data_IF_361741611599
#
_entry.id   IF_361741611599
#
_cell.length_a   1.000
_cell.length_b   1.000
_cell.length_c   1.000
_cell.angle_alpha   90.00
_cell.angle_beta   90.00
_cell.angle_gamma   90.00
#
_symmetry.space_group_name_H-M   'P 1'
#
loop_
_entity.id
_entity.type
_entity.pdbx_description
1 polymer ?
#
# COMPACT_ATOMS: atom_id res chain seq x y z
N UNK A 1 -20.60 2.40 -8.48
CA UNK A 1 -19.22 0.98 -9.27
C UNK A 1 -18.25 2.14 -8.85
N UNK A 2 -17.37 1.17 -8.01
CA UNK A 2 -15.99 1.45 -7.91
C UNK A 2 -14.89 1.42 -9.27
N UNK A 3 -14.43 2.13 -9.55
CA UNK A 3 -13.60 2.37 -10.42
C UNK A 3 -12.58 0.45 -10.75
N UNK A 4 -12.61 -0.43 -11.84
CA UNK A 4 -12.38 -1.26 -11.91
C UNK A 4 -11.13 -0.95 -12.44
N UNK A 5 -10.04 -1.42 -11.83
CA UNK A 5 -8.86 -1.79 -12.07
C UNK A 5 -8.36 -2.57 -13.48
N UNK A 6 -8.70 -2.49 -14.29
CA UNK A 6 -9.49 -3.10 -15.46
C UNK A 6 -8.26 -4.00 -16.58
N UNK A 7 -7.39 -3.34 -16.00
CA UNK A 7 -5.83 -3.92 -16.39
C UNK A 7 -5.38 -5.39 -16.09
N UNK A 8 -5.63 -5.27 -14.49
CA UNK A 8 -5.15 -5.85 -13.67
C UNK A 8 -5.49 -7.51 -13.11
N UNK A 9 -5.69 -8.59 -13.38
CA UNK A 9 -6.59 -9.69 -12.41
C UNK A 9 -5.91 -9.66 -11.03
N UNK A 10 -6.63 -8.68 -9.59
CA UNK A 10 -6.67 -9.00 -8.59
C UNK A 10 -7.21 -10.27 -7.69
N UNK A 11 -7.26 -11.25 -8.55
CA UNK A 11 -7.88 -12.48 -8.19
C UNK A 11 -7.22 -13.56 -6.99
N UNK A 12 -5.78 -13.28 -7.29
CA UNK A 12 -4.73 -13.21 -6.25
C UNK A 12 -4.97 -13.09 -4.34
N UNK A 13 -4.77 -13.78 -3.78
CA UNK A 13 -4.87 -13.85 -2.78
C UNK A 13 -3.77 -13.53 -1.52
N UNK A 14 -2.21 -14.02 -2.49
CA UNK A 14 -0.82 -13.32 -2.62
C UNK A 14 0.06 -12.71 -3.36
N UNK A 15 0.28 -11.30 -2.74
CA UNK A 15 1.36 -11.06 -3.63
C UNK A 15 2.55 -10.32 -2.74
N UNK A 16 3.79 -10.04 -3.54
CA UNK A 16 5.10 -10.26 -3.05
C UNK A 16 5.09 -8.60 -3.88
N UNK A 17 5.81 -7.87 -2.87
CA UNK A 17 6.60 -6.40 -3.20
C UNK A 17 7.84 -6.61 -3.00
N UNK A 18 8.52 -6.31 -4.12
CA UNK A 18 10.05 -6.65 -4.16
C UNK A 18 10.36 -5.21 -4.67
N UNK A 19 11.26 -4.33 -3.29
CA UNK A 19 11.65 -3.41 -4.01
C UNK A 19 13.45 -3.43 -4.22
N UNK A 20 14.03 -2.95 -5.36
CA UNK A 20 15.14 -2.81 -5.65
C UNK A 20 15.98 -1.61 -5.13
N UNK A 21 17.10 -2.59 -4.98
CA UNK A 21 18.10 -1.84 -3.77
C UNK A 21 18.85 -0.44 -4.99
N UNK A 22 18.93 -0.82 -6.05
CA UNK A 22 19.29 0.71 -7.04
C UNK A 22 18.24 1.17 -7.96
N UNK A 23 18.39 2.89 -8.09
CA UNK A 23 16.55 2.86 -8.37
C UNK A 23 15.84 3.28 -7.89
N UNK A 24 14.94 2.45 -6.65
CA UNK A 24 14.09 2.70 -5.49
C UNK A 24 12.55 2.61 -6.63
N UNK A 25 12.75 1.25 -7.43
CA UNK A 25 11.72 0.83 -7.96
C UNK A 25 11.22 -0.42 -7.44
N UNK A 26 10.11 -0.76 -7.43
CA UNK A 26 8.69 -1.67 -6.82
C UNK A 26 8.65 -2.58 -8.04
N UNK A 27 8.30 -4.02 -7.49
CA UNK A 27 7.86 -4.94 -8.15
C UNK A 27 7.25 -5.67 -7.60
N UNK A 28 5.73 -5.83 -7.76
CA UNK A 28 4.67 -6.52 -7.69
C UNK A 28 4.42 -7.80 -8.21
N UNK A 29 4.43 -8.73 -7.66
CA UNK A 29 4.75 -9.71 -8.17
C UNK A 29 3.25 -11.11 -7.74
N UNK A 30 2.64 -11.86 -8.70
CA UNK A 30 1.34 -12.40 -7.87
C UNK A 30 2.22 -13.60 -7.34
N UNK A 31 1.38 -14.85 -6.56
CA UNK A 31 1.41 -16.30 -5.96
C UNK A 31 2.46 -17.23 -7.18
N UNK A 32 1.73 -17.00 -8.21
CA UNK A 32 3.10 -17.93 -9.39
C UNK A 32 3.74 -17.46 -9.59
N UNK A 33 4.59 -16.00 -9.27
CA UNK A 33 5.77 -15.32 -9.65
C UNK A 33 5.86 -14.33 -10.62
N UNK A 34 4.38 -14.43 -11.40
CA UNK A 34 4.95 -13.36 -12.62
C UNK A 34 4.46 -12.22 -12.13
N UNK A 35 5.06 -11.20 -12.81
CA UNK A 35 5.32 -9.50 -12.74
C UNK A 35 3.97 -8.97 -13.09
N UNK A 36 3.07 -8.18 -11.78
CA UNK A 36 1.75 -8.02 -12.33
C UNK A 36 1.72 -6.28 -12.58
N UNK A 37 2.81 -5.63 -11.52
CA UNK A 37 2.96 -4.03 -11.34
C UNK A 37 4.07 -4.19 -10.93
N UNK A 38 4.50 -2.59 -11.66
CA UNK A 38 5.63 -1.81 -11.21
C UNK A 38 5.46 -0.60 -10.97
N UNK A 39 6.49 0.31 -10.09
CA UNK A 39 6.57 1.69 -10.30
C UNK A 39 7.87 1.97 -9.85
N UNK A 40 8.31 3.28 -11.00
CA UNK A 40 9.36 3.39 -10.75
C UNK A 40 9.41 4.97 -9.85
N UNK A 41 10.30 5.05 -8.96
CA UNK A 41 10.27 5.48 -7.66
C UNK A 41 10.78 7.16 -7.85
N UNK A 42 9.93 7.97 -8.10
CA UNK A 42 10.26 9.69 -7.63
C UNK A 42 9.75 9.92 -6.58
N UNK A 43 9.45 9.26 -5.83
CA UNK A 43 8.68 9.28 -4.33
C UNK A 43 8.45 10.30 -3.20
N UNK A 44 9.85 11.02 -3.64
CA UNK A 44 10.48 11.98 -2.76
C UNK A 44 10.00 13.47 -2.74
N UNK A 45 9.34 13.67 -3.90
CA UNK A 45 8.94 15.08 -3.60
C UNK A 45 6.66 14.79 -3.31
N UNK A 46 6.42 14.77 -1.95
CA UNK A 46 5.40 15.13 -1.32
C UNK A 46 3.98 15.56 -2.48
N UNK A 47 4.39 16.20 -3.78
CA UNK A 47 3.89 16.60 -4.56
C UNK A 47 3.61 16.23 -5.87
N UNK A 48 3.72 15.17 -6.26
CA UNK A 48 4.05 14.21 -7.54
C UNK A 48 2.96 13.90 -7.48
N UNK A 49 2.76 13.25 -8.59
CA UNK A 49 1.42 11.82 -9.03
C UNK A 49 2.89 10.79 -9.42
N UNK A 50 2.54 9.85 -9.11
CA UNK A 50 3.41 8.60 -9.68
C UNK A 50 2.57 7.53 -10.12
N UNK A 51 3.05 7.11 -11.12
CA UNK A 51 2.57 6.16 -11.65
C UNK A 51 2.47 4.34 -11.16
N UNK A 52 1.83 3.41 -11.51
CA UNK A 52 1.78 1.94 -11.46
C UNK A 52 1.68 1.56 -12.60
N UNK A 53 2.16 0.70 -13.32
CA UNK A 53 2.63 0.59 -15.03
C UNK A 53 2.47 -1.41 -14.45
N UNK A 54 1.93 -1.61 -15.64
CA UNK A 54 2.06 -3.21 -15.58
C UNK A 54 3.40 -3.67 -16.19
N UNK A 55 3.65 -4.96 -16.64
CA UNK A 55 4.99 -4.90 -17.31
C UNK A 55 5.19 -4.75 -18.62
N UNK A 56 4.26 -4.40 -19.15
CA UNK A 56 4.53 -3.88 -20.95
C UNK A 56 4.76 -1.96 -20.72
N UNK A 57 4.56 -1.63 -19.52
CA UNK A 57 5.14 0.00 -19.63
C UNK A 57 3.71 0.79 -19.86
N UNK A 58 2.38 0.06 -19.88
CA UNK A 58 0.82 0.77 -19.83
C UNK A 58 0.68 1.18 -18.20
N UNK A 59 0.00 2.52 -18.05
CA UNK A 59 -0.39 3.10 -16.64
C UNK A 59 -1.67 2.49 -16.25
N UNK A 60 -1.48 2.01 -15.18
CA UNK A 60 -2.14 1.30 -14.37
C UNK A 60 -3.44 1.97 -13.73
N UNK A 61 -2.66 2.56 -12.89
CA UNK A 61 -3.12 3.31 -11.86
C UNK A 61 -1.99 4.77 -11.59
N UNK A 62 -2.59 6.28 -10.85
CA UNK A 62 -1.73 6.54 -10.19
C UNK A 62 -2.24 7.26 -8.99
N UNK A 63 -0.55 7.47 -8.20
CA UNK A 63 -1.08 8.17 -7.01
C UNK A 63 -0.84 9.20 -6.25
N UNK A 64 -1.56 10.04 -6.59
CA UNK A 64 -1.34 11.75 -5.64
C UNK A 64 -2.15 12.06 -3.92
N UNK A 65 -0.72 12.89 -4.18
CA UNK A 65 -1.01 13.30 -2.38
C UNK A 65 -1.84 14.71 -2.78
N UNK A 66 -3.18 14.69 -2.27
CA UNK A 66 -4.66 15.62 -2.07
C UNK A 66 -4.26 16.64 -1.22
N UNK A 67 -3.77 17.84 -1.86
CA UNK A 67 -3.58 19.01 -0.98
C UNK A 67 -4.63 19.57 -0.27
N UNK A 68 -4.78 19.13 0.85
CA UNK A 68 -6.14 19.73 2.14
C UNK A 68 -5.17 20.34 2.86
N UNK A 69 -5.90 22.24 2.72
CA UNK A 69 -5.22 23.11 3.55
C UNK A 69 -5.04 22.47 4.93
N UNK A 70 -3.74 22.47 5.43
CA UNK A 70 -3.16 22.45 6.52
C UNK A 70 -3.12 20.96 7.23
N UNK A 71 -3.30 19.69 6.57
CA UNK A 71 -2.76 18.28 6.97
C UNK A 71 -2.46 17.63 5.87
N UNK A 72 -1.01 16.95 6.17
CA UNK A 72 -0.23 16.91 4.91
C UNK A 72 -0.72 15.41 5.05
N UNK A 73 -0.82 14.10 4.33
CA UNK A 73 -1.27 13.10 4.42
C UNK A 73 -2.16 12.02 4.02
N UNK A 74 -3.07 12.57 3.01
CA UNK A 74 -3.95 12.36 2.01
C UNK A 74 -3.74 12.16 0.67
N UNK A 75 -3.85 10.78 -0.20
CA UNK A 75 -3.39 10.05 -1.08
C UNK A 75 -4.84 9.81 -1.78
N UNK A 76 -4.69 9.92 -3.16
CA UNK A 76 -5.81 9.23 -4.52
C UNK A 76 -5.13 8.66 -4.87
N UNK A 77 -6.10 7.56 -5.45
CA UNK A 77 -5.54 6.36 -5.94
C UNK A 77 -6.70 6.86 -6.75
N UNK A 78 -5.84 6.70 -8.25
CA UNK A 78 -7.13 6.88 -9.63
C UNK A 78 -6.67 5.66 -10.97
N UNK A 79 -7.24 5.77 -11.29
CA UNK A 79 -7.46 4.32 -12.15
C UNK A 79 -7.13 4.94 -13.52
N UNK A 80 -5.68 5.19 -14.38
CA UNK A 80 -5.23 5.54 -15.26
C UNK A 80 -6.02 5.32 -16.70
N UNK A 81 -7.00 4.65 -16.90
CA UNK A 81 -8.00 4.46 -17.74
C UNK A 81 -9.00 5.34 -17.96
N UNK A 82 -9.90 5.59 -16.87
CA UNK A 82 -10.85 5.88 -16.61
C UNK A 82 -11.20 6.94 -15.89
N UNK A 83 -10.16 7.90 -15.27
CA UNK A 83 -9.51 8.49 -14.24
C UNK A 83 -10.47 8.56 -13.17
N UNK A 84 -11.30 7.71 -12.84
CA UNK A 84 -11.73 7.84 -11.58
C UNK A 84 -11.33 7.28 -10.10
N UNK A 85 -11.64 7.73 -9.02
CA UNK A 85 -11.19 7.38 -7.75
C UNK A 85 -11.16 6.24 -7.22
N UNK A 86 -9.92 5.34 -7.39
CA UNK A 86 -9.97 3.92 -6.70
C UNK A 86 -10.47 3.89 -5.33
N UNK A 87 -9.48 4.78 -4.75
CA UNK A 87 -9.60 4.71 -3.32
C UNK A 87 -8.55 6.15 -2.63
N UNK A 88 -9.02 6.55 -1.66
CA UNK A 88 -8.38 7.85 -0.42
C UNK A 88 -7.75 6.77 0.51
N UNK A 89 -6.25 6.96 0.88
CA UNK A 89 -5.82 6.68 1.60
C UNK A 89 -5.54 7.70 2.29
N UNK A 90 -6.02 7.75 3.85
CA UNK A 90 -5.56 9.09 4.84
C UNK A 90 -4.76 8.13 6.06
N UNK A 91 -3.78 8.80 6.46
CA UNK A 91 -2.90 8.55 7.75
C UNK A 91 -3.30 8.83 8.24
N UNK A 92 -3.24 7.64 9.95
CA UNK A 92 -3.92 8.17 11.17
C UNK A 92 -2.87 9.11 11.90
N UNK A 93 -2.48 10.01 11.98
CA UNK A 93 -1.32 11.03 13.18
C UNK A 93 -1.99 10.10 14.25
N UNK A 94 -1.62 8.88 14.67
CA UNK A 94 -1.22 8.80 16.39
C UNK A 94 -0.07 9.01 16.85
N UNK A 95 0.21 8.99 17.75
CA UNK A 95 2.21 8.95 18.05
C UNK A 95 2.85 7.69 18.45
N UNK A 96 1.52 6.58 18.59
CA UNK A 96 1.91 5.12 18.81
C UNK A 96 1.68 3.93 17.68
N UNK A 97 1.02 4.31 17.30
CA UNK A 97 0.06 3.62 16.24
C UNK A 97 0.65 3.86 14.74
N UNK A 98 1.33 3.52 13.76
CA UNK A 98 1.23 3.89 12.19
C UNK A 98 -0.23 3.13 11.91
N UNK A 99 -0.88 3.97 11.02
CA UNK A 99 -2.06 3.42 10.67
C UNK A 99 -2.91 4.14 9.65
N UNK A 100 -3.36 3.69 8.64
CA UNK A 100 -3.70 4.08 7.48
C UNK A 100 -5.45 3.58 7.58
N UNK A 101 -6.32 4.73 7.03
CA UNK A 101 -7.63 4.56 6.52
C UNK A 101 -7.63 4.52 5.07
N UNK A 102 -8.19 3.39 4.69
CA UNK A 102 -8.95 3.15 2.90
C UNK A 102 -10.39 3.62 3.14
N UNK A 103 -10.28 4.33 2.24
CA UNK A 103 -11.58 5.12 2.08
C UNK A 103 -12.12 4.96 0.54
N UNK A 104 -13.34 4.41 0.16
CA UNK A 104 -13.46 4.68 -1.19
C UNK A 104 -13.87 6.32 -2.16
N UNK A 105 -14.25 6.13 -3.47
CA UNK A 105 -14.64 6.89 -4.07
C UNK A 105 -15.54 7.84 -3.50
N UNK A 106 -16.54 7.64 -2.42
CA UNK A 106 -17.18 8.65 -1.89
C UNK A 106 -16.94 8.93 -0.25
N UNK A 107 -15.37 8.82 -0.11
CA UNK A 107 -14.86 9.16 1.30
C UNK A 107 -15.06 8.22 2.17
N UNK A 108 -16.09 6.94 1.94
CA UNK A 108 -16.75 5.88 2.73
C UNK A 108 -15.68 4.99 3.34
N UNK A 109 -15.36 4.95 4.64
CA UNK A 109 -13.99 3.72 4.79
C UNK A 109 -14.40 2.24 5.18
N UNK A 110 -13.49 1.91 3.85
CA UNK A 110 -13.88 0.55 3.45
C UNK A 110 -12.91 -0.24 4.02
N UNK A 111 -11.66 0.02 4.71
CA UNK A 111 -10.71 -0.41 5.24
C UNK A 111 -9.55 -0.24 6.15
N UNK A 112 -9.17 -0.35 7.13
CA UNK A 112 -7.72 -0.41 7.91
C UNK A 112 -6.26 -1.15 7.51
N UNK A 113 -5.30 -0.31 7.63
CA UNK A 113 -4.38 -0.66 7.68
C UNK A 113 -3.37 -0.72 8.93
N UNK A 114 -3.24 -1.19 9.76
CA UNK A 114 -2.53 -1.21 11.54
C UNK A 114 -1.23 -1.37 11.77
N UNK A 115 -0.12 -1.17 12.26
CA UNK A 115 1.16 -1.90 12.15
C UNK A 115 0.53 -2.54 13.29
N UNK A 116 0.91 -3.84 14.09
CA UNK A 116 1.11 -4.65 14.86
C UNK A 116 2.36 -4.33 15.69
N UNK A 117 2.09 -4.23 17.20
CA UNK A 117 3.22 -3.79 18.23
C UNK A 117 2.99 -2.34 18.76
N UNK A 118 2.09 -2.54 19.87
CA UNK A 118 2.28 -0.80 20.50
C UNK A 118 3.30 -0.63 21.42
N UNK A 119 4.10 -1.89 21.71
CA UNK A 119 5.22 -1.46 21.95
C UNK A 119 6.38 -0.79 21.71
N UNK A 120 6.82 -1.21 20.18
CA UNK A 120 7.94 -0.65 19.15
C UNK A 120 8.43 1.50 19.28
N UNK A 121 7.12 1.64 19.44
CA UNK A 121 6.82 2.94 19.65
C UNK A 121 7.94 3.57 20.11
N UNK A 122 7.60 2.81 21.68
CA UNK A 122 8.56 3.38 22.83
C UNK A 122 9.93 3.18 22.17
N UNK A 123 10.83 1.56 22.10
CA UNK A 123 11.55 0.95 21.37
C UNK A 123 12.58 2.16 20.71
N UNK A 124 11.69 2.25 19.59
CA UNK A 124 12.18 3.16 18.30
C UNK A 124 13.00 4.67 18.86
N UNK A 125 12.75 5.07 19.97
CA UNK A 125 13.28 6.53 20.36
C UNK A 125 14.69 6.15 21.43
N UNK A 126 14.85 4.87 21.49
CA UNK A 126 15.89 4.16 22.32
C UNK A 126 17.39 3.80 21.31
N UNK A 127 16.68 2.88 20.58
CA UNK A 127 18.02 2.45 20.20
C UNK A 127 17.59 2.91 18.07
N UNK A 128 19.16 2.60 17.62
CA UNK A 128 19.02 2.53 15.90
C UNK A 128 19.03 0.97 15.62
N UNK A 129 19.08 -0.03 16.48
CA UNK A 129 18.28 -0.94 16.10
C UNK A 129 17.54 -1.48 15.80
N UNK A 130 16.02 -0.65 16.60
CA UNK A 130 15.09 -0.93 16.23
C UNK A 130 14.08 -1.22 15.12
N UNK A 131 15.29 -0.19 13.85
CA UNK A 131 15.06 -0.26 12.40
C UNK A 131 14.71 -1.66 11.94
N UNK A 132 15.75 -2.56 12.41
CA UNK A 132 15.75 -3.98 12.17
C UNK A 132 14.73 -5.08 12.09
N UNK A 133 13.54 -4.86 12.64
CA UNK A 133 12.60 -5.66 13.04
C UNK A 133 10.99 -5.47 11.84
N UNK A 134 11.63 -6.65 11.58
CA UNK A 134 10.08 -6.52 10.56
C UNK A 134 8.76 -6.14 10.64
N UNK A 135 8.34 -5.21 9.75
CA UNK A 135 7.16 -4.42 10.01
C UNK A 135 5.87 -5.42 9.70
N UNK A 136 5.17 -5.81 10.69
CA UNK A 136 4.06 -6.07 10.37
C UNK A 136 2.82 -5.67 10.64
N UNK A 137 1.86 -5.62 9.35
CA UNK A 137 0.53 -4.98 9.18
C UNK A 137 -0.69 -6.15 9.79
N UNK A 138 -1.78 -5.25 9.97
CA UNK A 138 -3.03 -6.06 10.04
C UNK A 138 -3.76 -5.31 8.88
N UNK A 139 -4.19 -6.03 8.00
CA UNK A 139 -5.51 -5.42 7.10
C UNK A 139 -6.72 -5.85 7.94
N UNK A 140 -7.81 -4.82 8.00
CA UNK A 140 -9.25 -4.53 8.70
C UNK A 140 -9.96 -4.44 7.75
N UNK A 141 -11.30 -4.61 7.93
CA UNK A 141 -12.53 -4.04 7.46
C UNK A 141 -12.83 -2.84 7.75
N UNK A 142 -14.42 -2.63 7.41
CA UNK A 142 -15.06 -1.72 8.49
C UNK A 142 -15.32 -1.79 9.40
N UNK A 143 -15.46 -3.11 10.12
CA UNK A 143 -16.27 -3.78 11.46
C UNK A 143 -14.50 -4.74 12.03
N UNK A 144 -14.19 -3.81 11.41
CA UNK A 144 -12.35 -3.96 12.38
C UNK A 144 -12.02 -5.44 12.46
N UNK A 145 -12.78 -6.33 11.59
CA UNK A 145 -12.42 -7.63 11.53
C UNK A 145 -11.16 -8.16 10.61
N UNK A 146 -9.78 -8.67 10.80
CA UNK A 146 -9.15 -9.02 10.22
C UNK A 146 -9.33 -9.72 9.17
N UNK A 147 -9.25 -8.81 7.63
CA UNK A 147 -9.20 -9.52 5.85
C UNK A 147 -7.67 -9.76 5.52
N UNK A 148 -6.81 -8.97 5.93
CA UNK A 148 -5.40 -9.71 5.66
C UNK A 148 -4.45 -9.11 6.44
N UNK A 149 -3.04 -9.55 5.56
CA UNK A 149 -1.84 -9.05 6.59
C UNK A 149 -0.97 -8.75 5.38
N UNK A 150 0.28 -7.69 5.87
CA UNK A 150 1.37 -7.40 5.33
C UNK A 150 2.86 -7.79 6.49
N UNK A 151 3.27 -8.81 5.44
CA UNK A 151 4.74 -8.54 6.62
C UNK A 151 5.99 -8.65 5.76
N UNK A 152 7.07 -7.72 6.16
CA UNK A 152 7.87 -7.67 5.75
C UNK A 152 8.83 -8.64 6.03
N UNK A 153 10.10 -9.00 5.07
CA UNK A 153 10.79 -10.51 5.34
C UNK A 153 12.47 -9.38 5.03
N UNK A 154 13.19 -9.41 5.41
CA UNK A 154 14.69 -8.75 5.58
C UNK A 154 15.39 -9.85 4.68
N UNK A 155 16.13 -9.65 3.28
CA UNK A 155 16.97 -10.52 2.66
C UNK A 155 17.85 -9.48 2.72
N UNK A 156 19.55 -9.68 2.78
CA UNK A 156 20.62 -9.11 3.29
C UNK A 156 20.72 -7.94 2.01
N UNK A 157 19.87 -7.67 1.34
CA UNK A 157 20.04 -7.02 -0.37
C UNK A 157 19.06 -6.23 -0.30
N UNK A 158 17.62 -6.87 -0.43
CA UNK A 158 16.63 -6.11 -0.45
C UNK A 158 15.41 -6.39 0.57
N UNK A 159 14.66 -5.32 0.55
CA UNK A 159 13.41 -5.52 1.39
C UNK A 159 12.24 -6.23 0.39
N UNK A 160 11.61 -7.10 0.87
CA UNK A 160 10.64 -7.96 0.54
C UNK A 160 9.44 -7.76 1.45
N UNK A 161 8.07 -7.71 0.25
CA UNK A 161 7.17 -7.49 1.63
C UNK A 161 5.85 -8.03 1.09
N UNK A 162 5.68 -9.29 1.40
CA UNK A 162 3.97 -10.61 1.83
C UNK A 162 2.96 -9.47 1.72
N UNK A 163 1.93 -9.52 0.61
CA UNK A 163 0.42 -8.85 1.34
C UNK A 163 -0.20 -10.51 0.86
N UNK A 164 -1.26 -10.58 2.02
CA UNK A 164 -2.18 -11.58 2.22
C UNK A 164 -3.57 -11.66 2.68
N UNK A 165 -4.05 -12.13 1.77
CA UNK A 165 -5.71 -11.35 2.12
C UNK A 165 -6.41 -12.69 2.24
N UNK A 166 -7.47 -13.03 2.98
CA UNK A 166 -8.02 -14.24 3.47
C UNK A 166 -8.90 -15.05 2.71
N UNK A 167 -9.36 -13.91 1.81
CA UNK A 167 -10.98 -14.39 0.85
C UNK A 167 -10.98 -13.85 -0.38
N UNK A 168 -11.58 -14.96 -0.92
CA UNK A 168 -11.40 -14.20 -2.55
C UNK A 168 -12.29 -13.39 -2.62
N UNK A 169 -13.90 -13.41 -2.06
CA UNK A 169 -15.03 -12.39 -1.66
C UNK A 169 -15.12 -10.86 -0.91
N UNK A 170 -14.12 -10.69 -0.90
CA UNK A 170 -14.12 -9.19 0.15
C UNK A 170 -14.28 -8.22 -1.50
N UNK A 171 -15.34 -7.54 -0.73
CA UNK A 171 -15.69 -5.99 -0.89
C UNK A 171 -14.50 -5.16 -1.12
N UNK A 172 -14.60 -4.73 -2.62
CA UNK A 172 -13.81 -3.22 -2.80
C UNK A 172 -12.04 -4.46 -2.74
N UNK A 173 -11.82 -5.73 -2.66
CA UNK A 173 -10.45 -5.92 -2.64
C UNK A 173 -9.44 -5.40 -3.75
N UNK A 174 -9.97 -5.44 -4.57
CA UNK A 174 -8.61 -4.55 -5.65
C UNK A 174 -8.07 -3.15 -5.17
N UNK A 175 -9.07 -2.25 -4.22
CA UNK A 175 -9.23 -0.65 -4.24
C UNK A 175 -8.24 -1.33 -2.88
N UNK A 176 -8.49 -2.22 -1.72
CA UNK A 176 -7.39 -2.90 -0.97
C UNK A 176 -6.65 -3.19 -0.77
N UNK A 177 -6.29 -4.09 -2.56
CA UNK A 177 -4.77 -4.15 -2.47
C UNK A 177 -3.66 -3.17 -3.23
N UNK A 178 -4.21 -2.36 -3.56
CA UNK A 178 -3.50 -0.67 -4.89
C UNK A 178 -2.90 0.12 -3.93
N UNK A 179 -4.38 -0.04 -2.74
CA UNK A 179 -3.55 0.66 -1.62
C UNK A 179 -2.71 0.50 -0.76
N UNK A 180 -2.72 -1.45 -0.36
CA UNK A 180 -1.25 -2.05 0.74
C UNK A 180 -0.29 -2.34 0.43
N UNK A 181 -0.60 -2.01 -1.57
CA UNK A 181 1.11 -2.27 -2.42
C UNK A 181 1.21 -0.54 -2.20
N UNK A 182 0.58 0.35 -2.74
CA UNK A 182 0.70 2.06 -2.28
C UNK A 182 1.49 2.28 -0.63
N UNK A 183 0.46 1.72 -0.19
CA UNK A 183 1.08 2.13 1.43
C UNK A 183 2.52 1.81 2.13
N UNK A 184 3.02 0.39 1.38
CA UNK A 184 4.24 -0.04 1.22
C UNK A 184 4.66 0.62 0.72
N UNK A 185 5.10 1.23 -0.64
CA UNK A 185 5.81 1.95 -0.94
C UNK A 185 6.26 3.57 -0.61
N UNK A 186 4.76 4.31 0.20
CA UNK A 186 5.21 4.98 1.22
C UNK A 186 5.85 5.11 2.26
N UNK A 187 5.70 4.23 2.94
CA UNK A 187 6.64 4.08 4.05
C UNK A 187 7.79 3.07 3.57
N UNK A 188 7.82 2.55 3.29
CA UNK A 188 9.41 1.94 2.61
C UNK A 188 10.65 2.13 2.36
N UNK A 189 10.78 4.07 3.06
CA UNK A 189 11.55 5.17 2.91
C UNK A 189 12.19 5.65 4.14
#
# INVERSE_FOLDING_TARGET
>A
MAGNLSRIDFSDNEYTVKQKAVRNAYKIFDSSGNEVLRTKQKLFKMKEEFPFTDPEGNDVFSVKAEQVMDFAGDYALTDSETGKKIAILKKDFTFFIHSWQIHDHNDIKIASIKSRGKLFGALRTLSDTANLLPHKYTIQNQNGEQIGRIKQSFTLLRDKYKIKIKENNIENKEAILAAAITIDALEGN
#
